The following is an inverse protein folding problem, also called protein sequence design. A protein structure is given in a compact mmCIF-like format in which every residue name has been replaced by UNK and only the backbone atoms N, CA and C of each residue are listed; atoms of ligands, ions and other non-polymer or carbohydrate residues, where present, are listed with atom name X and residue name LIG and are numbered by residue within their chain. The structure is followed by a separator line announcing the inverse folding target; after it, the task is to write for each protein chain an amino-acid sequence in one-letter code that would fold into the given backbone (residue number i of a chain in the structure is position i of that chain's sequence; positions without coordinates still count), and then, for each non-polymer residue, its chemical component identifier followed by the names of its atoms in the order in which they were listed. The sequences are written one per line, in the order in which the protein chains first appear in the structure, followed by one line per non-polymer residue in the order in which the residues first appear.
data_IF_139905819795
#
_entry.id   IF_139905819795
#
_cell.length_a   1.000
_cell.length_b   1.000
_cell.length_c   1.000
_cell.angle_alpha   90.00
_cell.angle_beta   90.00
_cell.angle_gamma   90.00
#
_symmetry.space_group_name_H-M   'P 1'
#
loop_
_entity.id
_entity.type
_entity.pdbx_description
1 polymer ?
#
# COMPACT_ATOMS: atom_id res chain seq x y z
N UNK A 1 -22.07 26.38 -3.10
CA UNK A 1 -21.23 26.92 -4.43
C UNK A 1 -21.81 26.67 -6.01
N UNK A 2 -22.05 25.55 -6.11
CA UNK A 2 -22.32 24.59 -7.64
C UNK A 2 -23.58 25.43 -8.10
N UNK A 3 -24.69 25.22 -6.85
CA UNK A 3 -25.73 26.05 -6.99
C UNK A 3 -26.13 27.31 -7.42
N UNK A 4 -25.09 27.67 -7.15
CA UNK A 4 -24.68 29.75 -7.22
C UNK A 4 -24.18 29.93 -8.83
N UNK A 5 -23.83 28.57 -9.57
CA UNK A 5 -23.24 28.82 -10.96
C UNK A 5 -21.79 29.04 -10.75
N UNK A 6 -20.79 28.17 -10.34
CA UNK A 6 -19.40 27.72 -9.56
C UNK A 6 -19.73 26.65 -10.53
N UNK A 7 -18.80 26.27 -11.17
CA UNK A 7 -17.61 24.94 -11.62
C UNK A 7 -17.88 23.63 -10.44
N UNK A 8 -18.31 22.87 -10.25
CA UNK A 8 -18.37 21.55 -10.10
C UNK A 8 -16.85 21.25 -9.23
N UNK A 9 -15.22 21.52 -9.92
CA UNK A 9 -14.45 20.80 -9.93
C UNK A 9 -13.62 22.64 -8.27
N UNK A 10 -14.34 23.54 -9.02
CA UNK A 10 -13.63 24.91 -8.14
C UNK A 10 -14.49 24.87 -7.19
N UNK A 11 -15.71 24.70 -7.18
CA UNK A 11 -16.22 24.11 -6.28
C UNK A 11 -16.26 22.99 -5.29
N UNK A 12 -15.79 22.17 -5.63
CA UNK A 12 -14.98 21.41 -4.15
C UNK A 12 -14.02 21.69 -3.80
N UNK A 13 -12.38 22.02 -4.70
CA UNK A 13 -11.47 22.21 -3.94
C UNK A 13 -11.79 23.37 -3.16
N UNK A 14 -12.40 24.70 -3.09
CA UNK A 14 -12.88 25.57 -2.62
C UNK A 14 -12.99 25.39 -1.26
N UNK A 15 -14.07 24.02 -1.04
CA UNK A 15 -14.50 24.01 -0.12
C UNK A 15 -13.93 22.83 1.02
N UNK A 16 -13.32 22.82 0.02
CA UNK A 16 -11.80 20.94 0.68
C UNK A 16 -10.81 21.78 1.61
N UNK A 17 -10.22 22.71 0.56
CA UNK A 17 -9.16 23.26 1.61
C UNK A 17 -9.17 24.20 2.74
N UNK A 18 -10.19 24.22 3.72
CA UNK A 18 -10.11 24.56 4.75
C UNK A 18 -9.73 22.96 5.81
N UNK A 19 -10.12 22.16 5.27
CA UNK A 19 -9.88 20.57 5.96
C UNK A 19 -8.50 20.42 5.60
N UNK A 20 -8.22 20.46 4.40
CA UNK A 20 -6.97 20.33 3.91
C UNK A 20 -5.69 21.35 5.00
N UNK A 21 -6.08 21.90 5.24
CA UNK A 21 -5.25 23.14 6.21
C UNK A 21 -5.09 23.23 7.51
N UNK A 22 -6.56 22.27 8.06
CA UNK A 22 -7.01 22.07 9.18
C UNK A 22 -6.45 20.63 9.47
N UNK A 23 -6.47 19.68 8.47
CA UNK A 23 -5.33 18.40 8.75
C UNK A 23 -3.91 18.81 8.78
N UNK A 24 -3.35 19.28 8.12
CA UNK A 24 -1.90 19.62 8.10
C UNK A 24 -1.19 20.70 8.92
N UNK A 25 -2.45 21.73 9.99
CA UNK A 25 -2.05 22.38 11.10
C UNK A 25 -2.06 21.62 12.37
N UNK A 26 -2.78 20.22 12.67
CA UNK A 26 -2.32 19.26 13.02
C UNK A 26 -0.68 19.04 13.73
N UNK A 27 -0.97 18.47 15.30
CA UNK A 27 0.72 18.27 16.14
C UNK A 27 0.75 16.93 15.48
N UNK A 28 -0.51 15.93 14.99
CA UNK A 28 -0.40 14.76 14.97
C UNK A 28 0.16 14.16 13.53
N UNK A 29 1.35 13.60 13.48
CA UNK A 29 1.69 13.62 12.19
C UNK A 29 0.98 12.33 11.03
N UNK A 30 -0.05 11.15 11.70
CA UNK A 30 -1.25 10.75 10.79
C UNK A 30 -2.15 12.10 10.17
N UNK A 31 -2.63 12.65 11.22
CA UNK A 31 -3.52 13.64 10.85
C UNK A 31 -2.88 14.83 9.46
N UNK A 32 -1.23 15.35 10.00
CA UNK A 32 -0.66 15.63 8.93
C UNK A 32 -0.13 14.90 7.55
N UNK A 33 -0.47 13.93 7.75
CA UNK A 33 -0.33 13.00 6.35
C UNK A 33 -1.83 12.99 6.01
N UNK A 34 -2.47 12.84 6.35
CA UNK A 34 -3.85 12.95 5.96
C UNK A 34 -4.51 14.14 4.86
N UNK A 35 -3.75 15.36 5.34
CA UNK A 35 -4.52 16.31 4.60
C UNK A 35 -3.98 15.99 2.98
N UNK A 36 -3.00 15.07 2.79
CA UNK A 36 -2.62 14.81 1.49
C UNK A 36 -3.25 13.65 0.64
N UNK A 37 -3.94 13.09 1.40
CA UNK A 37 -5.29 12.17 0.86
C UNK A 37 -6.61 12.66 0.74
N UNK A 38 -6.48 13.65 1.40
CA UNK A 38 -8.01 14.47 0.98
C UNK A 38 -7.72 15.58 -0.09
N UNK A 39 -6.47 15.55 -0.47
CA UNK A 39 -5.90 17.15 -1.74
C UNK A 39 -5.79 15.86 -3.04
N UNK A 40 -5.90 14.31 -2.83
CA UNK A 40 -6.09 13.29 -3.79
C UNK A 40 -7.38 12.91 -4.38
N UNK A 41 -8.06 13.00 -3.29
CA UNK A 41 -9.73 12.98 -3.49
C UNK A 41 -9.84 13.98 -3.63
N UNK A 42 -9.95 14.92 -3.68
CA UNK A 42 -10.23 16.18 -4.55
C UNK A 42 -9.68 16.31 -6.30
N UNK A 43 -8.29 16.27 -6.42
CA UNK A 43 -7.82 16.15 -8.13
C UNK A 43 -8.14 14.75 -8.49
N UNK A 44 -8.53 13.75 -7.93
CA UNK A 44 -9.24 12.92 -8.69
C UNK A 44 -10.61 13.22 -9.10
N UNK A 45 -11.36 13.83 -8.58
CA UNK A 45 -13.12 14.20 -8.36
C UNK A 45 -12.53 14.93 -9.64
N UNK A 46 -11.81 16.68 -9.58
CA UNK A 46 -11.05 17.22 -10.60
C UNK A 46 -11.47 16.41 -12.21
N UNK A 47 -9.94 15.41 -11.72
CA UNK A 47 -9.51 14.70 -12.65
C UNK A 47 -11.07 14.15 -13.95
N UNK A 48 -11.79 13.24 -13.04
CA UNK A 48 -13.03 12.38 -13.26
C UNK A 48 -14.07 13.28 -13.97
N UNK A 49 -14.22 14.98 -13.36
CA UNK A 49 -15.03 15.58 -14.07
C UNK A 49 -14.81 16.52 -15.56
N UNK A 50 -13.74 16.93 -15.71
CA UNK A 50 -13.08 16.78 -17.17
C UNK A 50 -12.77 15.79 -17.99
N UNK A 51 -13.10 14.38 -17.76
CA UNK A 51 -13.07 13.39 -18.41
C UNK A 51 -11.12 12.82 -18.38
N UNK A 52 -10.36 13.23 -17.58
CA UNK A 52 -9.07 13.37 -17.57
C UNK A 52 -8.64 12.20 -17.06
N UNK A 53 -7.68 11.19 -16.77
CA UNK A 53 -7.53 9.90 -16.09
C UNK A 53 -6.82 10.33 -15.11
N UNK A 54 -6.89 9.49 -13.94
CA UNK A 54 -5.67 9.38 -12.67
C UNK A 54 -4.54 8.94 -13.22
N UNK A 55 -4.30 8.23 -13.68
CA UNK A 55 -3.40 6.96 -14.22
C UNK A 55 -2.35 8.26 -15.36
N UNK A 56 -0.98 8.28 -14.94
CA UNK A 56 -0.12 8.68 -16.59
C UNK A 56 -0.45 7.85 -16.94
N UNK A 57 -0.79 7.73 -18.66
CA UNK A 57 -0.39 7.05 -19.57
C UNK A 57 0.66 5.56 -19.12
N UNK A 58 0.31 4.85 -19.36
CA UNK A 58 1.32 3.16 -19.32
C UNK A 58 2.49 3.80 -19.79
N UNK A 59 3.49 3.26 -19.26
CA UNK A 59 4.69 3.81 -20.07
C UNK A 59 4.81 2.40 -21.53
N UNK A 60 5.31 2.78 -22.50
CA UNK A 60 5.53 1.67 -23.67
C UNK A 60 6.07 0.60 -23.47
N UNK A 61 7.18 0.69 -22.50
CA UNK A 61 8.71 -0.31 -22.55
C UNK A 61 8.23 -0.42 -21.00
N UNK A 62 8.97 -1.36 -20.39
CA UNK A 62 9.47 -1.72 -18.79
C UNK A 62 10.08 -0.46 -17.93
N UNK A 63 9.99 0.33 -17.59
CA UNK A 63 10.37 1.67 -16.96
C UNK A 63 10.75 1.98 -15.62
N UNK A 64 10.96 3.28 -15.26
CA UNK A 64 11.19 4.01 -13.68
C UNK A 64 10.22 4.98 -13.86
N UNK A 65 9.31 5.17 -13.08
CA UNK A 65 8.57 6.03 -12.63
C UNK A 65 9.22 7.08 -12.16
N UNK A 66 9.07 8.54 -12.44
CA UNK A 66 9.77 9.51 -11.47
C UNK A 66 8.88 10.37 -11.12
N UNK A 67 8.49 10.77 -9.71
CA UNK A 67 7.28 11.69 -9.80
C UNK A 67 7.76 12.71 -8.80
N UNK A 68 6.70 13.72 -8.31
CA UNK A 68 6.87 15.15 -7.64
C UNK A 68 6.54 13.82 -6.40
N UNK A 69 5.63 13.44 -6.42
CA UNK A 69 5.06 12.79 -5.09
C UNK A 69 4.20 11.46 -6.08
N UNK A 70 3.95 10.13 -5.34
CA UNK A 70 2.77 9.36 -5.65
C UNK A 70 1.80 9.10 -4.79
N UNK A 71 0.48 9.58 -5.03
CA UNK A 71 -0.69 9.14 -4.19
C UNK A 71 -0.83 7.59 -4.18
N UNK A 72 -1.14 6.88 -3.04
CA UNK A 72 -1.78 5.83 -2.68
C UNK A 72 -2.30 5.15 -3.87
N UNK A 73 -3.65 5.81 -4.47
CA UNK A 73 -4.31 5.45 -5.68
C UNK A 73 -3.09 5.27 -6.56
N UNK A 74 -2.51 5.99 -6.92
CA UNK A 74 -1.99 5.88 -8.10
C UNK A 74 -0.78 4.67 -7.98
N UNK A 75 0.23 4.55 -7.08
CA UNK A 75 0.97 3.45 -6.76
C UNK A 75 0.53 2.08 -6.77
N UNK A 76 -1.22 1.94 -6.20
CA UNK A 76 -2.16 0.60 -6.27
C UNK A 76 -2.27 0.45 -7.61
N UNK A 77 -2.39 1.38 -8.55
CA UNK A 77 -3.07 0.81 -9.71
C UNK A 77 -1.25 0.83 -11.12
N UNK A 78 -0.41 0.91 -10.21
CA UNK A 78 0.53 1.10 -11.29
C UNK A 78 0.42 -0.60 -12.11
N UNK A 79 0.95 -0.52 -13.62
CA UNK A 79 1.04 -1.93 -14.26
C UNK A 79 2.24 -2.79 -13.88
N UNK A 80 2.46 -3.44 -12.79
CA UNK A 80 3.08 -4.50 -12.39
C UNK A 80 4.35 -5.08 -13.67
N UNK A 81 3.90 -5.15 -14.64
CA UNK A 81 4.71 -5.68 -15.93
C UNK A 81 5.21 -4.32 -16.92
N UNK A 82 4.96 -3.18 -16.59
CA UNK A 82 5.39 -1.97 -17.21
C UNK A 82 6.41 -0.95 -16.90
N UNK A 83 5.71 -1.22 -15.05
CA UNK A 83 6.69 -0.24 -13.95
C UNK A 83 7.48 -1.44 -13.12
N UNK A 84 9.20 -1.35 -13.52
CA UNK A 84 9.81 -2.05 -12.76
C UNK A 84 10.45 -1.28 -11.51
N UNK A 85 9.75 -0.31 -10.93
CA UNK A 85 10.45 0.72 -9.92
C UNK A 85 9.95 1.85 -10.12
N UNK A 86 9.87 2.99 -9.04
CA UNK A 86 9.57 4.36 -8.96
C UNK A 86 10.47 4.79 -7.75
N UNK A 87 10.57 6.54 -7.93
CA UNK A 87 11.37 7.48 -7.59
C UNK A 87 10.84 8.52 -7.71
N UNK A 88 10.62 9.50 -5.69
CA UNK A 88 10.12 10.57 -5.64
C UNK A 88 10.09 11.28 -5.17
N UNK A 89 10.32 12.59 -5.43
CA UNK A 89 11.22 13.87 -5.29
C UNK A 89 10.39 14.09 -3.63
N UNK A 90 9.14 13.86 -2.84
CA UNK A 90 8.45 14.07 -2.23
C UNK A 90 8.38 12.63 -0.92
N UNK A 91 8.20 12.47 0.22
CA UNK A 91 7.65 11.38 0.81
C UNK A 91 8.34 11.01 2.04
N UNK A 92 8.25 9.81 2.53
CA UNK A 92 9.12 9.35 3.76
C UNK A 92 9.42 8.12 3.80
N UNK A 93 10.26 6.98 4.01
CA UNK A 93 10.28 5.92 4.05
C UNK A 93 9.18 5.12 4.89
N UNK A 94 8.47 6.01 5.70
CA UNK A 94 7.24 4.98 6.28
C UNK A 94 5.50 6.00 5.65
N UNK A 95 5.71 6.46 4.25
CA UNK A 95 4.81 6.47 3.98
C UNK A 95 3.86 5.50 3.55
N UNK A 96 2.59 5.54 3.13
CA UNK A 96 1.57 4.72 2.38
C UNK A 96 2.09 4.23 1.14
N UNK A 97 3.01 5.55 0.41
CA UNK A 97 3.94 4.82 -0.86
C UNK A 97 4.74 4.40 -0.91
N UNK A 98 5.49 4.11 -0.01
CA UNK A 98 6.89 3.12 0.50
C UNK A 98 6.47 2.12 0.47
N UNK A 99 5.63 1.80 1.43
CA UNK A 99 4.40 0.59 2.33
C UNK A 99 4.18 -0.38 1.18
N UNK A 100 3.36 0.38 0.25
CA UNK A 100 3.03 -0.08 -1.28
C UNK A 100 3.49 -0.63 -1.94
N UNK A 101 5.03 0.16 -2.10
CA UNK A 101 6.23 -0.47 -2.78
C UNK A 101 7.04 -1.95 -2.78
N UNK A 102 6.73 -1.78 -1.00
CA UNK A 102 7.15 -3.36 -0.80
C UNK A 102 6.16 -4.17 -0.64
N UNK A 103 5.11 -3.77 -0.48
CA UNK A 103 3.84 -5.06 -0.92
C UNK A 103 4.00 -5.61 -2.35
N UNK A 104 4.33 -4.66 -3.29
CA UNK A 104 4.36 -4.90 -4.56
C UNK A 104 5.69 -5.19 -5.40
N UNK A 105 6.71 -5.68 -4.34
CA UNK A 105 8.04 -5.97 -4.59
C UNK A 105 9.11 -5.24 -5.64
N UNK A 106 8.44 -3.76 -5.94
CA UNK A 106 9.01 -2.80 -6.63
C UNK A 106 10.33 -1.91 -5.77
N UNK A 107 10.95 -2.07 -6.24
CA UNK A 107 12.44 -0.77 -5.92
C UNK A 107 11.66 0.37 -5.77
N UNK A 108 11.86 1.13 -4.53
CA UNK A 108 11.31 2.52 -4.84
C UNK A 108 12.07 3.18 -3.87
N UNK A 109 12.49 4.90 -4.08
CA UNK A 109 13.25 5.59 -3.41
C UNK A 109 12.54 6.99 -3.06
N UNK A 110 12.39 6.89 -2.05
CA UNK A 110 11.31 8.57 -2.09
C UNK A 110 12.46 9.46 -1.12
N UNK A 111 11.56 10.84 -1.54
CA UNK A 111 12.21 11.87 -0.63
C UNK A 111 13.79 12.48 -2.02
N UNK A 112 13.93 12.41 -2.81
CA UNK A 112 15.18 12.88 -3.54
C UNK A 112 14.72 14.53 -4.18
N UNK A 113 15.35 15.29 -3.31
CA UNK A 113 14.96 16.70 -3.66
C UNK A 113 15.52 17.16 -5.11
N UNK A 114 14.56 17.93 -6.06
CA UNK A 114 15.45 18.11 -7.24
C UNK A 114 14.82 17.05 -8.25
N UNK A 115 14.54 15.89 -7.89
CA UNK A 115 14.58 14.79 -9.05
C UNK A 115 13.75 14.97 -9.96
N UNK A 116 12.47 15.61 -10.30
CA UNK A 116 11.42 16.21 -11.30
C UNK A 116 12.55 16.91 -12.11
N UNK A 117 13.23 18.19 -11.81
CA UNK A 117 14.03 18.75 -12.54
C UNK A 117 14.99 18.35 -13.32
N UNK A 118 15.96 17.15 -12.84
CA UNK A 118 17.13 16.59 -12.64
C UNK A 118 16.73 15.45 -13.88
N UNK A 119 15.71 14.59 -13.64
CA UNK A 119 15.25 13.73 -14.79
C UNK A 119 14.83 14.26 -16.12
N UNK A 120 15.05 13.80 -17.31
CA UNK A 120 14.35 13.82 -18.69
C UNK A 120 13.66 12.55 -18.81
N UNK A 121 12.12 12.53 -19.35
CA UNK A 121 11.64 11.53 -19.90
C UNK A 121 12.19 10.88 -21.45
N UNK A 122 11.90 9.38 -20.75
CA UNK A 122 13.53 8.79 -21.47
C UNK A 122 14.61 8.62 -21.12
N UNK A 123 15.17 9.24 -19.95
CA UNK A 123 16.37 9.37 -20.04
C UNK A 123 17.08 7.99 -19.14
N UNK A 124 18.10 7.78 -19.57
CA UNK A 124 18.56 6.31 -18.34
C UNK A 124 18.93 6.77 -16.98
N UNK A 125 18.43 5.44 -16.29
CA UNK A 125 18.18 5.84 -14.67
C UNK A 125 18.55 4.37 -14.29
N UNK A 126 19.45 4.68 -13.20
CA UNK A 126 19.61 3.34 -11.97
C UNK A 126 18.82 3.33 -10.95
N UNK A 127 18.23 2.72 -10.21
CA UNK A 127 17.19 3.32 -9.20
C UNK A 127 18.34 1.49 -8.04
N UNK A 128 18.49 2.28 -7.07
CA UNK A 128 18.79 1.36 -6.29
C UNK A 128 18.31 1.39 -4.81
N UNK A 129 16.89 0.75 -4.52
CA UNK A 129 15.89 0.60 -3.32
C UNK A 129 16.70 0.00 -2.18
N UNK A 130 17.72 -0.75 -2.07
CA UNK A 130 19.09 -1.17 -1.26
C UNK A 130 20.05 0.07 -0.34
N UNK A 131 20.28 0.63 -1.33
CA UNK A 131 21.38 1.94 -0.87
C UNK A 131 20.51 2.97 -0.99
N UNK A 132 19.32 3.08 -1.52
CA UNK A 132 18.58 4.45 -1.28
C UNK A 132 19.00 5.43 -3.01
N UNK A 133 19.64 5.15 -3.51
CA UNK A 133 20.17 5.95 -4.57
C UNK A 133 19.49 5.62 -6.06
N UNK A 134 19.64 7.33 -6.75
CA UNK A 134 19.10 6.57 -8.14
C UNK A 134 20.30 7.86 -8.88
N UNK A 135 20.92 6.88 -9.59
CA UNK A 135 21.96 7.62 -11.10
C UNK A 135 21.34 8.08 -12.22
N UNK A 136 21.35 8.86 -12.58
CA UNK A 136 20.71 9.54 -14.27
C UNK A 136 22.63 9.18 -15.06
N UNK A 137 22.00 8.64 -16.06
CA UNK A 137 23.32 8.20 -17.37
C UNK A 137 24.09 7.13 -16.52
N UNK A 138 23.84 6.28 -16.27
CA UNK A 138 24.16 5.28 -15.10
C UNK A 138 25.40 5.04 -16.08
N UNK A 139 27.15 4.80 -16.02
CA UNK A 139 27.62 4.13 -16.60
C UNK A 139 27.49 2.69 -16.86
N UNK A 140 28.19 1.86 -17.67
CA UNK A 140 27.79 0.27 -18.23
C UNK A 140 28.46 -0.40 -17.27
N UNK A 141 29.52 0.43 -16.32
CA UNK A 141 30.27 -0.67 -15.38
C UNK A 141 29.31 -0.37 -14.20
N UNK A 142 28.75 0.40 -13.90
CA UNK A 142 27.70 1.29 -12.91
C UNK A 142 26.55 0.06 -13.07
N UNK A 143 26.30 -0.07 -14.25
CA UNK A 143 24.51 -0.80 -14.53
C UNK A 143 25.24 -3.17 -14.28
N UNK A 144 26.37 -2.56 -14.51
CA UNK A 144 27.06 -4.28 -14.55
C UNK A 144 27.02 -4.60 -12.57
N UNK A 145 27.54 -3.89 -12.07
CA UNK A 145 27.71 -3.96 -10.78
C UNK A 145 26.48 -4.00 -9.96
N UNK A 146 25.31 -3.37 -10.17
CA UNK A 146 23.59 -3.76 -10.05
C UNK A 146 23.54 -4.93 -10.52
N UNK A 147 23.78 -6.05 -9.33
CA UNK A 147 23.06 -7.67 -9.27
C UNK A 147 21.42 -7.34 -9.89
N UNK A 148 20.61 -8.21 -11.15
CA UNK A 148 19.10 -7.72 -11.37
C UNK A 148 18.94 -7.95 -10.04
N UNK A 149 17.42 -8.03 -9.95
CA UNK A 149 16.92 -8.34 -8.61
C UNK A 149 17.27 -9.84 -7.39
N UNK A 150 18.34 -9.01 -6.80
CA UNK A 150 18.89 -10.62 -5.96
C UNK A 150 17.76 -11.54 -6.34
N UNK A 151 17.70 -12.68 -6.37
CA UNK A 151 16.97 -13.53 -6.03
C UNK A 151 16.96 -13.82 -4.87
N UNK A 152 15.48 -13.40 -3.77
CA UNK A 152 15.61 -13.23 -2.67
C UNK A 152 16.04 -14.91 -2.18
N UNK A 153 16.96 -14.56 -1.75
CA UNK A 153 17.81 -16.06 -0.78
C UNK A 153 16.61 -17.05 -0.37
N UNK A 154 16.09 -17.84 -0.86
CA UNK A 154 15.58 -19.24 -0.49
C UNK A 154 16.27 -19.34 0.34
N UNK A 155 16.09 -18.96 1.62
CA UNK A 155 16.76 -19.55 3.01
C UNK A 155 15.64 -20.07 3.70
N UNK A 156 15.33 -21.24 3.57
CA UNK A 156 14.19 -22.51 3.84
C UNK A 156 14.85 -23.02 5.03
N UNK A 157 16.35 -23.12 5.63
CA UNK A 157 17.30 -23.18 6.51
C UNK A 157 15.97 -22.14 7.68
N UNK A 158 16.25 -23.48 9.14
CA UNK A 158 15.66 -23.64 10.03
C UNK A 158 16.03 -21.76 10.75
N UNK A 159 15.51 -21.41 11.03
CA UNK A 159 16.22 -19.79 11.62
C UNK A 159 16.91 -20.08 13.26
N UNK A 160 17.95 -20.94 13.70
CA UNK A 160 18.79 -21.37 14.48
C UNK A 160 19.69 -19.77 14.99
N UNK A 161 19.41 -19.33 15.78
CA UNK A 161 20.70 -18.62 17.05
C UNK A 161 22.30 -19.14 16.97
N UNK A 162 22.88 -18.25 17.10
CA UNK A 162 24.77 -18.96 17.63
C UNK A 162 24.95 -20.04 18.47
N UNK A 163 23.75 -19.96 19.59
CA UNK A 163 23.92 -21.05 20.49
C UNK A 163 22.53 -21.84 20.42
N UNK A 164 22.10 -22.16 19.25
CA UNK A 164 21.06 -23.23 19.01
C UNK A 164 19.51 -23.15 19.59
N UNK A 165 19.42 -21.66 19.57
CA UNK A 165 17.71 -21.72 20.08
C UNK A 165 17.24 -21.49 18.42
N UNK A 166 15.97 -22.45 18.32
CA UNK A 166 15.16 -22.60 16.99
C UNK A 166 14.39 -21.04 17.21
N UNK A 167 14.01 -19.93 15.94
CA UNK A 167 13.06 -19.53 16.25
C UNK A 167 12.45 -19.71 14.85
N UNK A 168 10.50 -19.86 15.06
CA UNK A 168 10.00 -19.76 14.19
C UNK A 168 9.64 -18.20 13.35
N UNK A 169 9.85 -18.11 12.12
CA UNK A 169 9.77 -17.37 11.18
C UNK A 169 8.91 -17.22 10.29
N UNK A 170 7.51 -16.09 10.66
CA UNK A 170 6.43 -16.17 9.78
C UNK A 170 5.73 -15.44 9.67
N UNK A 171 5.11 -15.35 8.35
CA UNK A 171 4.69 -13.75 7.34
C UNK A 171 3.20 -13.26 7.74
N UNK A 172 3.37 -12.48 7.71
CA UNK A 172 2.11 -11.87 7.48
C UNK A 172 1.42 -11.37 6.25
N UNK A 173 0.48 -12.06 5.99
CA UNK A 173 -0.93 -12.44 4.73
C UNK A 173 -2.04 -11.75 5.28
N UNK A 174 -2.55 -11.38 3.76
CA UNK A 174 -3.99 -10.85 3.77
C UNK A 174 -4.71 -11.57 2.90
N UNK A 175 -4.28 -12.70 2.03
CA UNK A 175 -4.89 -12.97 0.99
C UNK A 175 -3.92 -14.54 0.28
N UNK A 176 -4.32 -14.89 -0.81
CA UNK A 176 -3.41 -16.07 -1.30
C UNK A 176 -2.29 -15.93 -1.81
N UNK A 177 -2.33 -14.46 -2.61
CA UNK A 177 -1.06 -14.50 -3.08
C UNK A 177 0.05 -14.09 -2.20
N UNK A 178 -0.19 -14.12 -0.86
CA UNK A 178 0.48 -13.69 0.39
C UNK A 178 0.52 -14.74 0.88
N UNK A 179 0.14 -15.85 0.52
CA UNK A 179 0.47 -17.10 1.51
C UNK A 179 1.16 -17.60 0.49
N UNK A 180 1.07 -17.61 -0.82
CA UNK A 180 1.85 -18.27 -2.00
C UNK A 180 3.77 -18.19 -1.83
N UNK A 181 4.02 -16.70 -2.06
CA UNK A 181 4.83 -15.78 -1.59
C UNK A 181 5.51 -16.24 -0.74
N UNK A 182 4.24 -16.21 0.82
CA UNK A 182 5.31 -17.06 2.02
C UNK A 182 5.43 -18.46 1.74
N UNK A 183 4.74 -19.27 0.78
CA UNK A 183 5.51 -20.41 1.38
C UNK A 183 6.91 -20.45 -0.05
N UNK A 184 6.90 -19.83 -0.98
CA UNK A 184 7.91 -20.17 -1.77
C UNK A 184 9.20 -19.17 -1.49
N UNK A 185 9.06 -18.92 -0.04
CA UNK A 185 9.97 -17.65 0.34
C UNK A 185 10.44 -18.83 1.72
N UNK A 186 10.21 -19.64 1.42
CA UNK A 186 10.50 -20.81 3.08
C UNK A 186 9.94 -20.29 4.67
N UNK A 187 9.03 -19.67 4.51
CA UNK A 187 8.87 -19.03 5.76
C UNK A 187 7.70 -20.99 6.35
N UNK A 188 8.53 -20.31 7.67
CA UNK A 188 7.99 -21.65 8.87
C UNK A 188 6.10 -21.69 9.02
N UNK A 189 5.36 -20.62 8.46
CA UNK A 189 3.95 -20.36 9.14
C UNK A 189 3.87 -19.14 8.67
N UNK A 190 2.48 -18.69 8.42
CA UNK A 190 1.73 -17.75 8.58
C UNK A 190 1.35 -17.14 9.86
N UNK A 191 2.21 -16.19 10.16
CA UNK A 191 2.02 -15.62 11.87
C UNK A 191 0.93 -14.61 12.27
N UNK A 192 0.70 -13.85 10.83
CA UNK A 192 -0.92 -13.44 10.53
C UNK A 192 -1.49 -13.20 9.63
N UNK A 193 -2.60 -13.94 9.54
CA UNK A 193 -3.45 -13.83 8.75
C UNK A 193 -4.60 -12.82 8.79
N UNK A 194 -4.46 -11.56 7.59
CA UNK A 194 -5.29 -10.75 8.21
C UNK A 194 -6.77 -10.97 7.68
N UNK A 195 -7.86 -11.41 7.84
CA UNK A 195 -9.49 -11.53 7.71
C UNK A 195 -9.80 -10.02 6.76
N UNK A 196 -9.39 -9.22 7.20
CA UNK A 196 -10.05 -7.80 6.93
C UNK A 196 -10.53 -7.91 5.45
N UNK A 197 -9.51 -8.72 4.37
CA UNK A 197 -9.68 -8.24 3.36
C UNK A 197 -10.92 -8.36 2.43
N UNK A 198 -11.14 -9.90 3.03
CA UNK A 198 -12.54 -10.27 2.15
C UNK A 198 -14.23 -9.52 2.88
N UNK A 199 -13.68 -8.75 3.82
CA UNK A 199 -14.72 -7.39 4.37
C UNK A 199 -14.62 -6.30 3.30
N UNK A 200 -13.57 -5.98 3.86
CA UNK A 200 -13.25 -4.52 2.91
C UNK A 200 -13.06 -4.41 1.21
N UNK A 201 -13.96 -3.18 0.70
CA UNK A 201 -13.85 -3.34 -0.71
C UNK A 201 -15.48 -3.99 -1.28
N UNK A 202 -16.56 -4.44 -0.34
CA UNK A 202 -17.54 -5.24 -0.99
C UNK A 202 -18.51 -4.40 -0.33
N UNK A 203 -19.61 -3.99 -0.86
CA UNK A 203 -20.93 -3.33 0.17
C UNK A 203 -21.79 -4.14 0.46
N UNK A 204 -21.44 -5.85 0.75
CA UNK A 204 -22.27 -6.60 1.33
C UNK A 204 -20.79 -7.31 2.27
N UNK A 205 -21.17 -7.89 3.80
CA UNK A 205 -20.47 -8.86 4.27
C UNK A 205 -20.12 -10.41 3.21
N UNK A 206 -19.25 -10.88 3.40
CA UNK A 206 -18.86 -11.91 3.23
C UNK A 206 -19.77 -13.50 3.20
N UNK A 207 -20.42 -14.06 3.17
CA UNK A 207 -20.75 -15.52 3.16
C UNK A 207 -19.79 -16.08 3.79
N UNK A 208 -20.63 -17.20 4.20
CA UNK A 208 -19.54 -18.52 5.34
C UNK A 208 -18.37 -18.81 4.23
N UNK A 209 -19.40 -19.69 3.59
CA UNK A 209 -18.64 -19.98 2.25
C UNK A 209 -17.46 -19.52 1.55
N UNK A 210 -17.67 -18.17 1.41
CA UNK A 210 -16.31 -17.54 0.91
C UNK A 210 -15.51 -17.55 1.74
N UNK A 211 -15.64 -17.03 3.09
CA UNK A 211 -14.46 -17.33 4.40
C UNK A 211 -14.06 -18.62 4.27
N UNK A 212 -14.79 -19.83 3.93
CA UNK A 212 -14.43 -20.93 4.22
C UNK A 212 -13.11 -21.73 2.50
N UNK A 213 -13.70 -21.26 1.07
CA UNK A 213 -12.96 -21.10 0.47
C UNK A 213 -11.73 -20.35 0.07
N UNK A 214 -11.91 -18.97 0.63
CA UNK A 214 -10.34 -18.31 1.04
C UNK A 214 -9.49 -19.20 2.25
N UNK A 215 -9.82 -19.23 2.96
CA UNK A 215 -9.19 -20.22 4.25
C UNK A 215 -8.74 -21.22 3.78
N UNK A 216 -9.55 -22.50 2.85
CA UNK A 216 -9.21 -23.16 2.69
C UNK A 216 -8.14 -23.08 1.37
N UNK A 217 -8.11 -22.43 0.85
CA UNK A 217 -7.07 -22.05 -0.37
C UNK A 217 -5.70 -22.02 0.42
N UNK A 218 -5.52 -20.82 1.42
CA UNK A 218 -4.52 -20.16 1.96
C UNK A 218 -3.85 -21.06 2.83
N UNK A 219 -4.68 -22.08 3.54
CA UNK A 219 -4.40 -23.43 4.33
C UNK A 219 -3.46 -24.20 3.49
N UNK A 220 -4.38 -24.76 2.24
CA UNK A 220 -3.76 -25.81 1.00
C UNK A 220 -2.40 -25.18 0.87
N UNK A 221 -1.82 -23.87 0.61
CA UNK A 221 -0.94 -23.18 -0.28
C UNK A 221 0.15 -22.84 1.17
N UNK A 222 -0.32 -23.56 2.36
CA UNK A 222 0.71 -23.57 3.29
C UNK A 222 1.00 -24.61 4.09
N UNK A 223 0.19 -25.75 3.37
CA UNK A 223 0.32 -27.22 4.07
C UNK A 223 1.67 -27.71 3.83
N UNK A 224 2.50 -28.50 5.35
CA UNK A 224 2.11 -28.26 6.22
C UNK A 224 1.71 -27.41 7.48
N UNK A 225 2.47 -26.38 6.79
CA UNK A 225 2.81 -25.13 8.06
C UNK A 225 1.63 -24.41 8.77
N UNK A 226 1.64 -24.01 10.00
CA UNK A 226 0.43 -23.39 10.63
C UNK A 226 -0.01 -21.95 10.20
N UNK A 227 -0.82 -21.83 9.68
CA UNK A 227 -1.45 -20.41 9.79
C UNK A 227 -2.25 -19.66 10.54
N UNK A 228 -1.83 -18.66 11.31
CA UNK A 228 -2.73 -17.78 12.46
C UNK A 228 -3.59 -17.04 11.98
N UNK A 229 -4.72 -17.35 12.04
CA UNK A 229 -6.13 -16.25 11.80
C UNK A 229 -6.02 -15.50 12.66
N UNK A 230 -6.42 -14.27 12.53
CA UNK A 230 -6.86 -13.86 13.51
C UNK A 230 -8.38 -13.31 12.52
N UNK A 231 -9.30 -13.51 14.14
CA UNK A 231 -10.68 -12.54 13.28
C UNK A 231 -10.56 -11.37 12.76
N UNK A 232 -12.11 -11.06 12.66
CA UNK A 232 -12.14 -9.51 12.03
C UNK A 232 -11.76 -8.60 12.80
N UNK A 233 -10.82 -7.63 12.36
CA UNK A 233 -10.58 -6.93 13.23
C UNK A 233 -10.70 -5.32 12.25
N UNK A 234 -12.16 -5.27 12.43
CA UNK A 234 -12.56 -3.79 11.58
C UNK A 234 -13.13 -2.95 12.92
N UNK A 235 -13.26 -1.15 12.75
CA UNK A 235 -13.90 -0.65 13.25
C UNK A 235 -12.45 0.47 13.34
N UNK A 236 -12.84 2.10 13.97
CA UNK A 236 -11.99 3.01 13.75
C UNK A 236 -11.81 3.05 11.63
N UNK A 237 -10.25 3.45 11.68
CA UNK A 237 -9.71 4.29 10.01
C UNK A 237 -10.28 3.22 9.04
N UNK A 238 -10.72 2.22 9.26
CA UNK A 238 -11.16 0.95 8.33
C UNK A 238 -12.78 0.99 8.28
N UNK A 239 -13.35 2.02 7.23
CA UNK A 239 -14.86 1.61 7.29
C UNK A 239 -15.51 0.61 6.89
N UNK A 240 -16.73 0.04 7.18
CA UNK A 240 -17.02 -1.05 6.94
C UNK A 240 -18.79 -0.57 6.27
N UNK A 241 -18.95 -0.21 5.04
CA UNK A 241 -19.68 -0.16 5.03
C UNK A 241 -21.24 -0.83 4.53
N UNK A 242 -20.69 -2.30 4.90
CA UNK A 242 -21.98 -3.43 4.95
C UNK A 242 -22.07 -3.64 6.47
N UNK A 243 -21.34 -2.91 7.07
CA UNK A 243 -21.80 -2.88 9.02
C UNK A 243 -21.72 -0.94 9.32
N UNK A 244 -22.55 -0.63 8.87
CA UNK A 244 -22.32 1.13 10.11
C UNK A 244 -22.48 0.97 11.24
N UNK A 245 -21.70 1.96 11.58
CA UNK A 245 -21.14 2.06 13.34
C UNK A 245 -21.62 3.50 13.54
N UNK A 246 -22.02 3.89 14.99
CA UNK A 246 -22.27 5.31 15.17
C UNK A 246 -20.33 5.95 15.10
N UNK A 247 -21.05 7.10 15.23
CA UNK A 247 -19.55 7.73 15.02
C UNK A 247 -18.88 7.62 16.50
N UNK A 248 -17.47 7.53 16.53
CA UNK A 248 -16.86 7.81 18.37
C UNK A 248 -15.98 8.97 18.26
N UNK A 249 -16.17 9.41 19.48
CA UNK A 249 -14.72 10.69 19.33
C UNK A 249 -13.62 9.95 18.79
N UNK A 250 -12.96 8.79 19.69
CA UNK A 250 -11.87 8.27 19.14
C UNK A 250 -12.02 6.48 18.61
N UNK A 251 -12.00 6.41 17.60
CA UNK A 251 -12.44 5.32 17.17
C UNK A 251 -11.49 3.91 16.96
N UNK A 252 -10.00 4.25 17.52
CA UNK A 252 -9.03 3.01 17.88
C UNK A 252 -8.63 3.00 19.11
N UNK A 253 -10.15 3.56 20.25
CA UNK A 253 -10.52 3.16 21.39
C UNK A 253 -11.79 3.01 21.87
N UNK A 254 -12.46 2.81 20.53
CA UNK A 254 -13.60 2.47 20.69
C UNK A 254 -13.90 1.22 20.53
N UNK A 255 -15.45 1.09 19.71
CA UNK A 255 -15.83 -0.11 19.66
C UNK A 255 -15.68 -0.90 18.17
N UNK A 256 -14.35 -1.82 18.29
CA UNK A 256 -13.56 -2.64 17.18
C UNK A 256 -13.14 -3.95 16.99
N UNK A 257 -12.78 -4.72 16.32
CA UNK A 257 -12.31 -5.78 16.40
C UNK A 257 -13.31 -6.88 17.70
N UNK A 258 -12.48 -7.37 18.15
CA UNK A 258 -12.89 -8.61 19.32
C UNK A 258 -14.35 -7.72 19.90
N UNK A 259 -14.37 -6.40 20.13
CA UNK A 259 -15.60 -5.98 20.68
C UNK A 259 -16.93 -5.33 19.91
N UNK A 260 -16.68 -5.36 18.68
CA UNK A 260 -17.69 -5.33 17.60
C UNK A 260 -18.40 -6.61 17.52
N UNK A 261 -17.37 -7.49 17.43
CA UNK A 261 -18.11 -8.92 16.65
C UNK A 261 -19.02 -9.41 18.38
N UNK A 262 -18.54 -9.03 19.64
CA UNK A 262 -19.08 -9.71 20.88
C UNK A 262 -20.32 -8.80 20.93
N UNK A 263 -20.57 -7.77 20.30
CA UNK A 263 -21.29 -6.92 20.64
C UNK A 263 -22.67 -7.31 19.26
N UNK A 264 -22.26 -7.81 18.53
CA UNK A 264 -22.87 -8.56 17.00
C UNK A 264 -23.21 -10.32 17.39
N UNK A 265 -22.53 -10.67 18.29
CA UNK A 265 -23.09 -12.07 18.39
C UNK A 265 -24.31 -11.66 18.91
N UNK A 266 -25.09 -12.84 17.77
CA UNK A 266 -26.91 -13.25 18.60
C UNK A 266 -27.10 -13.72 19.73
#
# INVERSE_FOLDING_TARGET
MIRKGRPADAAVAETMAPFAEMLRASDDEVFKARAADLEDVVEQLRRALHGVSDMPPPPATPSIVVARDLAPSQTAGLDRTLVVGFATEQGTATAHTAILARALGLPAVVGIAGLVDAVADGQSVLLDGDRGTLVIDPSPGSVAHVAGPKPLVTDAAPAVTKDGRRIDVGCNAANLEDAQRAAAAGADGIGLLRSEFLFLGSDRLPTEEEQVAMLEQVMAAMAPRPVILRTLDVGADKPLPALPQPAEANPALGVRGLRLQLLRRP
#
